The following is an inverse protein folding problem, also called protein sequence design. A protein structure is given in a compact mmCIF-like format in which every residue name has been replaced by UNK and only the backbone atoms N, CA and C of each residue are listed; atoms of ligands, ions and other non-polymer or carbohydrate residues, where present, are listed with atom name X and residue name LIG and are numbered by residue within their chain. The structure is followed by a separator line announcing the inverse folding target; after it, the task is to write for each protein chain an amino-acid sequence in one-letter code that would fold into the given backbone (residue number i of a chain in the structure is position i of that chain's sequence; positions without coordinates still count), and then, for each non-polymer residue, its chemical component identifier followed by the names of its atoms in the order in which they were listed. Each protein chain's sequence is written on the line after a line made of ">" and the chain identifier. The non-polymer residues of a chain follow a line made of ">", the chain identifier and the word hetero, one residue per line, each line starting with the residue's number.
data_IF_778860990209
#
_entry.id   IF_778860990209
#
_cell.length_a   1.000
_cell.length_b   1.000
_cell.length_c   1.000
_cell.angle_alpha   90.00
_cell.angle_beta   90.00
_cell.angle_gamma   90.00
#
_symmetry.space_group_name_H-M   'P 1'
#
loop_
_entity.id
_entity.type
_entity.pdbx_description
1 polymer ?
#
# COMPACT_ATOMS: atom_id res chain seq x y z
N UNK A 1 3.32 -7.02 18.43
CA UNK A 1 3.46 -5.72 17.36
C UNK A 1 4.20 -5.45 16.16
N UNK A 2 4.97 -6.54 16.04
CA UNK A 2 5.84 -6.82 14.49
C UNK A 2 5.04 -7.39 13.72
N UNK A 3 4.45 -8.52 14.50
CA UNK A 3 3.26 -9.42 13.45
C UNK A 3 2.13 -9.11 12.82
N UNK A 4 1.29 -7.90 13.83
CA UNK A 4 -0.02 -7.01 12.93
C UNK A 4 0.66 -6.31 12.10
N UNK A 5 1.81 -5.44 12.48
CA UNK A 5 2.23 -4.27 11.39
C UNK A 5 2.82 -5.62 9.81
N UNK A 6 3.10 -6.66 10.14
CA UNK A 6 3.45 -7.13 8.84
C UNK A 6 2.19 -7.67 8.06
N UNK A 7 1.05 -8.13 9.17
CA UNK A 7 -0.27 -8.61 8.23
C UNK A 7 -0.54 -7.21 7.46
N UNK A 8 -0.60 -5.92 8.60
CA UNK A 8 -1.34 -4.77 8.20
C UNK A 8 -0.66 -4.88 6.31
N UNK A 9 0.56 -4.57 6.30
CA UNK A 9 1.61 -4.57 4.96
C UNK A 9 0.93 -5.83 3.82
N UNK A 10 0.85 -7.21 4.37
CA UNK A 10 0.70 -8.02 3.23
C UNK A 10 -0.87 -8.16 3.46
N UNK A 11 -1.90 -7.54 3.82
CA UNK A 11 -3.22 -7.04 3.50
C UNK A 11 -3.78 -5.82 2.64
N UNK A 12 -2.70 -5.09 2.88
CA UNK A 12 -2.58 -3.58 1.68
C UNK A 12 -2.10 -3.46 0.42
N UNK A 13 -0.73 -4.66 0.66
CA UNK A 13 -0.27 -4.58 -0.73
C UNK A 13 0.35 -5.79 -1.41
N UNK A 14 0.68 -5.66 -2.85
CA UNK A 14 0.99 -7.37 -3.20
C UNK A 14 2.22 -7.29 -3.04
N UNK A 15 3.09 -6.58 -2.15
CA UNK A 15 4.52 -7.09 -2.07
C UNK A 15 4.55 -7.96 -1.22
N UNK A 16 5.68 -9.19 -2.00
CA UNK A 16 6.02 -10.52 -1.15
C UNK A 16 6.34 -10.52 -0.01
N UNK A 17 5.72 -10.48 0.89
CA UNK A 17 6.61 -10.57 1.76
C UNK A 17 6.72 -12.03 2.82
N UNK A 18 7.72 -12.56 2.44
CA UNK A 18 7.51 -14.17 2.93
C UNK A 18 7.76 -14.23 4.01
N UNK A 19 7.25 -13.72 4.98
CA UNK A 19 7.39 -13.90 6.63
C UNK A 19 5.81 -14.47 6.78
N UNK A 20 5.94 -15.75 7.67
CA UNK A 20 4.61 -16.42 8.00
C UNK A 20 4.36 -15.80 9.64
N UNK A 21 3.19 -15.52 9.41
CA UNK A 21 2.14 -14.28 10.73
C UNK A 21 1.30 -15.42 11.11
N UNK A 22 1.18 -15.70 12.54
CA UNK A 22 -0.29 -16.23 12.78
C UNK A 22 -1.57 -15.36 12.61
N UNK A 23 -2.42 -15.93 11.66
CA UNK A 23 -3.95 -15.35 11.08
C UNK A 23 -4.66 -15.72 12.56
N UNK A 24 -4.58 -14.95 13.53
CA UNK A 24 -5.59 -15.19 14.07
C UNK A 24 -6.52 -13.74 14.83
N UNK A 25 -7.43 -13.82 15.03
CA UNK A 25 -8.40 -12.51 15.10
C UNK A 25 -7.87 -11.18 16.29
N UNK A 26 -6.72 -11.85 16.76
CA UNK A 26 -5.94 -10.47 17.71
C UNK A 26 -5.30 -9.83 16.76
N UNK A 27 -4.26 -10.79 16.19
CA UNK A 27 -3.24 -10.22 15.08
C UNK A 27 -4.44 -9.23 13.88
N UNK A 28 -5.12 -9.40 13.70
CA UNK A 28 -6.14 -9.41 12.04
C UNK A 28 -6.35 -7.70 12.74
N UNK A 29 -6.80 -7.89 14.59
CA UNK A 29 -7.68 -6.61 14.94
C UNK A 29 -6.59 -5.23 15.11
N UNK A 30 -6.01 -5.77 15.73
CA UNK A 30 -4.33 -5.03 16.26
C UNK A 30 -3.67 -4.76 14.61
N UNK A 31 -3.70 -5.11 13.68
CA UNK A 31 -3.32 -4.83 12.05
C UNK A 31 -4.00 -3.61 11.62
N UNK A 32 -5.15 -3.53 12.09
CA UNK A 32 -5.85 -2.19 11.40
C UNK A 32 -5.56 -0.61 12.37
N UNK A 33 -4.69 -0.73 13.36
CA UNK A 33 -3.67 0.14 13.84
C UNK A 33 -2.76 0.62 13.14
N UNK A 34 -2.18 -0.18 12.39
CA UNK A 34 -0.77 -0.14 11.36
C UNK A 34 -1.43 0.33 9.53
N UNK A 35 -2.69 0.47 9.59
CA UNK A 35 -3.66 0.94 8.03
C UNK A 35 -3.31 2.01 8.01
N UNK A 36 -3.19 3.39 8.88
CA UNK A 36 -2.84 4.39 8.44
C UNK A 36 -1.26 4.64 8.33
N UNK A 37 -0.44 4.03 8.67
CA UNK A 37 1.19 4.08 8.47
C UNK A 37 1.29 3.11 7.39
N UNK A 38 0.58 2.28 6.57
CA UNK A 38 1.02 1.45 5.49
C UNK A 38 0.42 2.75 4.61
N UNK A 39 -1.13 2.88 4.58
CA UNK A 39 -1.17 3.94 3.99
C UNK A 39 -0.21 5.04 3.38
N UNK A 40 0.67 5.75 4.47
CA UNK A 40 1.23 6.71 4.28
C UNK A 40 2.49 6.58 3.21
N UNK A 41 2.60 5.17 3.64
CA UNK A 41 4.21 4.28 2.82
C UNK A 41 3.42 4.60 1.15
N UNK A 42 2.15 3.74 1.08
CA UNK A 42 1.89 3.65 -0.65
C UNK A 42 1.47 4.93 -0.66
N UNK A 43 1.06 5.69 0.06
CA UNK A 43 0.92 7.50 -0.62
C UNK A 43 2.59 8.49 -0.87
N UNK A 44 3.40 7.71 -0.19
CA UNK A 44 4.53 8.21 -0.76
C UNK A 44 5.46 8.14 -1.89
N UNK A 45 5.32 6.72 -1.88
CA UNK A 45 5.49 5.77 -2.90
C UNK A 45 5.10 6.31 -4.52
N UNK A 46 3.16 6.21 -4.91
CA UNK A 46 2.53 7.17 -5.60
C UNK A 46 3.03 8.37 -5.69
N UNK A 47 2.96 9.65 -4.34
CA UNK A 47 3.57 10.69 -5.16
C UNK A 47 4.58 11.01 -5.30
N UNK A 48 6.16 9.89 -4.49
CA UNK A 48 7.03 9.95 -5.50
C UNK A 48 6.85 10.13 -6.89
N UNK A 49 6.37 8.99 -7.41
CA UNK A 49 5.77 8.68 -9.27
C UNK A 49 5.25 9.88 -9.39
N UNK A 50 4.16 10.56 -9.44
CA UNK A 50 3.68 11.67 -9.52
C UNK A 50 4.76 13.14 -9.96
N UNK A 51 5.58 13.34 -8.81
CA UNK A 51 6.91 14.03 -8.53
C UNK A 51 7.53 13.61 -9.88
N UNK A 52 8.31 12.20 -9.91
CA UNK A 52 8.97 12.14 -10.68
C UNK A 52 8.67 12.38 -12.11
N UNK A 53 7.40 12.19 -12.52
CA UNK A 53 6.87 12.29 -13.59
C UNK A 53 6.19 13.60 -14.15
N UNK A 54 6.18 14.65 -13.25
CA UNK A 54 5.73 15.70 -12.79
C UNK A 54 5.96 16.48 -14.29
N UNK A 55 6.77 16.54 -14.93
CA UNK A 55 7.71 17.08 -15.49
C UNK A 55 6.94 16.91 -17.36
N UNK A 56 6.55 15.27 -17.50
CA UNK A 56 6.25 15.03 -18.64
C UNK A 56 4.76 15.73 -18.92
N UNK A 57 3.81 16.60 -17.77
CA UNK A 57 2.87 17.32 -18.03
C UNK A 57 1.86 16.21 -16.96
N UNK A 58 0.99 16.88 -16.27
CA UNK A 58 0.10 16.77 -14.82
C UNK A 58 -0.56 15.15 -15.93
N UNK A 59 -1.24 14.80 -16.63
CA UNK A 59 -2.09 14.10 -16.73
C UNK A 59 -1.38 12.92 -17.19
N UNK A 60 -0.05 12.71 -17.43
CA UNK A 60 0.57 11.49 -17.35
C UNK A 60 1.32 11.00 -16.08
N UNK A 61 1.79 12.42 -15.34
CA UNK A 61 2.15 12.02 -14.19
C UNK A 61 0.67 11.37 -13.24
N UNK A 62 -0.22 11.83 -13.25
CA UNK A 62 -1.29 10.97 -12.71
C UNK A 62 -2.05 10.08 -12.78
N UNK A 63 -1.82 9.52 -14.02
CA UNK A 63 -1.99 8.27 -14.79
C UNK A 63 -1.11 7.17 -14.11
N UNK A 64 0.56 7.64 -14.32
CA UNK A 64 0.90 7.08 -13.59
C UNK A 64 1.35 7.03 -11.76
N UNK A 65 0.40 7.73 -11.53
CA UNK A 65 0.24 7.75 -10.13
C UNK A 65 0.07 6.73 -9.85
N UNK A 66 -1.46 6.88 -10.16
CA UNK A 66 -2.78 5.89 -9.98
C UNK A 66 -2.04 4.58 -10.13
N UNK A 67 -1.78 4.74 -11.47
CA UNK A 67 -0.78 2.62 -11.70
C UNK A 67 0.06 2.53 -10.84
N UNK A 68 0.78 3.34 -10.16
CA UNK A 68 1.89 3.21 -9.06
C UNK A 68 0.55 2.15 -8.07
N UNK A 69 -0.17 3.20 -7.48
CA UNK A 69 -1.89 2.87 -6.93
C UNK A 69 -1.71 1.26 -6.43
N UNK A 70 -2.64 0.76 -8.19
CA UNK A 70 -2.87 -0.36 -8.27
C UNK A 70 -1.98 -1.58 -8.49
N UNK A 71 -1.02 -1.19 -8.74
CA UNK A 71 0.34 -2.30 -8.95
C UNK A 71 0.52 -2.87 -7.51
N UNK A 72 0.67 -1.38 -6.58
CA UNK A 72 1.25 -1.92 -5.34
C UNK A 72 0.59 -2.59 -4.61
N UNK A 73 -1.01 -1.98 -4.48
CA UNK A 73 -2.46 -2.41 -3.65
C UNK A 73 -2.68 -3.76 -4.45
N UNK A 74 -2.66 -3.94 -5.47
CA UNK A 74 -3.28 -4.96 -7.03
C UNK A 74 -4.82 -4.95 -6.74
N UNK A 75 -5.13 -3.43 -6.48
CA UNK A 75 -6.20 -2.87 -7.10
C UNK A 75 -7.37 -3.14 -5.86
N UNK A 76 -7.18 -3.72 -5.17
CA UNK A 76 -7.94 -3.54 -3.68
C UNK A 76 -8.94 -2.36 -3.71
N UNK A 77 -8.59 -1.01 -3.59
CA UNK A 77 -9.37 0.13 -3.33
C UNK A 77 -10.10 0.48 -4.85
N UNK A 78 -10.02 -0.32 -5.87
CA UNK A 78 -10.97 -0.46 -6.97
C UNK A 78 -11.96 -1.13 -6.71
N UNK A 79 -11.77 -1.90 -5.98
CA UNK A 79 -12.65 -3.46 -6.13
C UNK A 79 -14.20 -2.91 -5.23
N UNK A 80 -14.28 -1.83 -4.70
CA UNK A 80 -15.72 -1.46 -4.41
C UNK A 80 -15.56 -0.07 -3.67
#
# INVERSE_FOLDING_TARGET
>A
MISPLILAFQFLTRLPININVDYNDKNICESQLFYPFVGMVIGIISGGVYLAFSHAGNDIASLLAVSSLIFLTGGLHMDG
#
